data_IF_449361112844
#
_entry.id   IF_449361112844
#
_cell.length_a   1.000
_cell.length_b   1.000
_cell.length_c   1.000
_cell.angle_alpha   90.00
_cell.angle_beta   90.00
_cell.angle_gamma   90.00
#
_symmetry.space_group_name_H-M   'P 1'
#
loop_
_entity.id
_entity.type
_entity.pdbx_description
1 polymer ?
#
# COMPACT_ATOMS: atom_id res chain seq x y z
N UNK A 1 -14.65 -41.08 -27.59
CA UNK A 1 -15.77 -41.22 -26.66
C UNK A 1 -16.30 -39.54 -26.18
N UNK A 2 -17.33 -39.49 -25.84
CA UNK A 2 -17.88 -38.63 -25.64
C UNK A 2 -17.72 -38.18 -23.87
N UNK A 3 -17.66 -37.11 -23.73
CA UNK A 3 -17.14 -36.61 -22.55
C UNK A 3 -18.60 -36.20 -21.38
N UNK A 4 -18.43 -36.99 -20.14
CA UNK A 4 -19.64 -36.93 -19.05
C UNK A 4 -20.10 -35.78 -18.67
N UNK A 5 -21.46 -35.64 -18.22
CA UNK A 5 -22.01 -34.35 -18.21
C UNK A 5 -20.93 -33.92 -17.00
N UNK A 6 -20.95 -34.74 -15.96
CA UNK A 6 -20.17 -34.45 -14.40
C UNK A 6 -18.58 -33.79 -15.06
N UNK A 7 -18.11 -34.27 -16.00
CA UNK A 7 -16.42 -34.10 -16.44
C UNK A 7 -16.42 -32.43 -17.34
N UNK A 8 -17.72 -32.53 -18.00
CA UNK A 8 -18.31 -31.12 -18.54
C UNK A 8 -18.38 -29.85 -17.76
N UNK A 9 -18.65 -30.47 -16.72
CA UNK A 9 -19.38 -28.99 -15.77
C UNK A 9 -17.97 -28.66 -14.78
N UNK A 10 -16.98 -30.07 -14.59
CA UNK A 10 -16.00 -29.62 -13.83
C UNK A 10 -14.81 -28.81 -14.69
N UNK A 11 -14.79 -29.11 -16.44
CA UNK A 11 -13.87 -28.49 -16.76
C UNK A 11 -14.51 -27.25 -17.06
N UNK A 12 -15.62 -26.82 -16.98
CA UNK A 12 -16.12 -25.36 -17.01
C UNK A 12 -15.65 -24.82 -15.88
N UNK A 13 -15.71 -25.43 -14.56
CA UNK A 13 -15.55 -24.75 -13.50
C UNK A 13 -13.89 -24.26 -13.62
N UNK A 14 -12.99 -24.80 -14.24
CA UNK A 14 -11.45 -25.13 -13.98
C UNK A 14 -11.24 -24.01 -15.36
N UNK A 15 -12.32 -23.92 -16.07
CA UNK A 15 -11.80 -23.20 -17.46
C UNK A 15 -11.76 -21.47 -16.84
N UNK A 16 -13.38 -21.44 -16.08
CA UNK A 16 -13.61 -20.33 -15.36
C UNK A 16 -12.48 -20.01 -14.17
N UNK A 17 -11.64 -20.46 -13.16
CA UNK A 17 -10.85 -20.47 -12.86
C UNK A 17 -9.35 -19.80 -13.22
N UNK A 18 -9.37 -20.27 -14.37
CA UNK A 18 -8.16 -19.62 -15.20
C UNK A 18 -8.30 -18.45 -15.76
N UNK A 19 -9.43 -17.67 -15.73
CA UNK A 19 -9.80 -15.99 -15.98
C UNK A 19 -8.74 -15.31 -15.07
N UNK A 20 -8.16 -14.28 -16.07
CA UNK A 20 -7.40 -13.38 -15.92
C UNK A 20 -7.69 -12.00 -15.17
N UNK A 21 -7.17 -12.33 -13.77
CA UNK A 21 -7.76 -11.37 -12.64
C UNK A 21 -6.94 -11.84 -11.47
N UNK A 22 -6.54 -10.47 -10.95
CA UNK A 22 -6.18 -10.00 -9.31
C UNK A 22 -6.55 -11.49 -8.82
N UNK A 23 -5.96 -12.26 -7.91
CA UNK A 23 -6.01 -12.99 -6.95
C UNK A 23 -5.86 -12.48 -5.73
N UNK A 24 -6.74 -12.48 -4.64
CA UNK A 24 -6.46 -11.92 -3.30
C UNK A 24 -5.52 -13.00 -2.55
N UNK A 25 -5.21 -12.82 -1.52
CA UNK A 25 -3.72 -13.69 -0.78
C UNK A 25 -5.05 -14.76 -0.15
N UNK A 26 -6.75 -14.17 0.33
CA UNK A 26 -7.02 -14.99 1.21
C UNK A 26 -8.13 -15.67 -0.21
N UNK A 27 -7.97 -15.54 -1.64
CA UNK A 27 -8.35 -16.29 -2.80
C UNK A 27 -8.12 -18.14 -2.92
N UNK A 28 -9.24 -18.58 -2.64
CA UNK A 28 -8.81 -20.65 -2.86
C UNK A 28 -8.03 -20.75 -3.80
N UNK A 29 -7.45 -20.53 -4.99
CA UNK A 29 -7.07 -20.15 -5.98
C UNK A 29 -5.53 -19.79 -5.84
N UNK A 30 -5.12 -19.15 -4.40
CA UNK A 30 -3.93 -18.54 -4.21
C UNK A 30 -2.95 -19.70 -3.81
N UNK A 31 -2.02 -19.16 -4.09
CA UNK A 31 -1.19 -20.33 -3.61
C UNK A 31 0.23 -19.88 -3.29
N UNK A 32 0.69 -19.60 -2.02
CA UNK A 32 1.82 -18.87 -1.91
C UNK A 32 2.82 -19.47 -2.11
N UNK A 33 3.29 -20.50 -2.13
CA UNK A 33 4.47 -20.86 -2.47
C UNK A 33 5.11 -21.13 -3.71
N UNK A 34 4.27 -20.79 -4.59
CA UNK A 34 4.36 -20.93 -6.45
C UNK A 34 5.08 -19.66 -6.28
N UNK A 35 5.64 -18.86 -5.60
CA UNK A 35 6.19 -17.53 -5.72
C UNK A 35 7.61 -17.53 -5.16
N UNK A 36 7.90 -18.58 -4.10
CA UNK A 36 8.74 -18.77 -3.67
C UNK A 36 10.54 -19.94 -4.05
N UNK A 37 11.16 -19.29 -3.60
CA UNK A 37 12.27 -20.24 -3.90
C UNK A 37 12.79 -21.26 -2.97
N UNK A 38 12.30 -22.29 -2.69
CA UNK A 38 12.78 -22.66 -1.35
C UNK A 38 11.67 -22.58 -0.60
N UNK A 39 13.14 -22.34 0.34
CA UNK A 39 12.68 -21.89 2.20
C UNK A 39 12.31 -20.09 1.62
N UNK A 40 12.72 -19.91 0.41
CA UNK A 40 13.17 -17.79 0.84
C UNK A 40 11.62 -17.80 -0.38
N UNK A 41 11.34 -16.76 0.50
CA UNK A 41 10.02 -15.75 0.37
C UNK A 41 10.05 -14.47 -0.44
N UNK A 42 10.17 -13.71 -1.09
CA UNK A 42 10.79 -12.44 -1.74
C UNK A 42 9.23 -11.52 -0.64
N UNK A 43 8.44 -11.44 -0.50
CA UNK A 43 7.19 -10.72 0.02
C UNK A 43 7.77 -10.56 1.59
N UNK A 44 8.04 -11.72 2.38
CA UNK A 44 8.46 -11.61 3.86
C UNK A 44 10.02 -10.96 3.94
N UNK A 45 10.69 -11.41 3.13
CA UNK A 45 12.34 -10.43 2.91
C UNK A 45 11.67 -8.81 2.94
N UNK A 46 11.09 -8.67 1.45
CA UNK A 46 10.49 -7.17 1.73
C UNK A 46 9.85 -6.60 2.82
N UNK A 47 8.38 -7.89 3.27
CA UNK A 47 8.02 -6.87 4.62
C UNK A 47 9.00 -6.49 5.59
N UNK A 48 9.93 -7.64 6.05
CA UNK A 48 11.33 -7.87 7.24
C UNK A 48 11.73 -6.39 7.60
N UNK A 49 12.47 -6.23 5.75
CA UNK A 49 13.16 -4.90 5.48
C UNK A 49 12.46 -3.72 5.64
N UNK A 50 11.16 -3.37 5.50
CA UNK A 50 10.33 -2.33 5.54
C UNK A 50 10.07 -2.26 7.19
N UNK A 51 9.69 -3.29 7.98
CA UNK A 51 9.67 -3.12 9.41
C UNK A 51 10.93 -2.66 9.90
N UNK A 52 12.45 -3.14 9.17
CA UNK A 52 13.23 -2.91 10.26
C UNK A 52 13.83 -1.50 9.76
N UNK A 53 13.34 -0.67 8.55
CA UNK A 53 13.68 0.50 8.45
C UNK A 53 13.48 2.06 9.96
N UNK A 54 13.89 2.06 10.29
CA UNK A 54 13.79 3.39 10.62
C UNK A 54 13.52 4.97 9.98
N UNK A 55 14.06 4.68 9.19
CA UNK A 55 14.30 6.15 8.36
C UNK A 55 13.26 6.21 6.69
N UNK A 56 12.93 5.01 6.75
CA UNK A 56 12.25 4.77 5.45
C UNK A 56 13.28 4.64 4.67
N UNK A 57 12.39 4.45 3.51
CA UNK A 57 12.95 3.75 2.41
C UNK A 57 12.74 3.02 1.07
N UNK A 58 12.89 2.48 0.28
CA UNK A 58 12.21 1.95 -1.02
C UNK A 58 12.58 0.21 -1.78
N UNK A 59 11.79 -0.72 -1.62
CA UNK A 59 12.12 -2.20 -2.18
C UNK A 59 11.29 -2.01 -3.73
N UNK A 60 12.35 -2.22 -4.12
CA UNK A 60 11.86 -2.73 -5.82
C UNK A 60 12.04 -4.40 -6.28
N UNK A 61 10.34 -4.07 -6.30
CA UNK A 61 10.21 -5.78 -6.87
C UNK A 61 9.83 -6.22 -8.17
N UNK A 62 10.48 -6.24 -8.96
CA UNK A 62 10.56 -6.62 -10.47
C UNK A 62 10.66 -8.00 -11.20
N UNK A 63 10.26 -8.18 -12.35
CA UNK A 63 9.95 -9.84 -12.68
C UNK A 63 9.18 -9.62 -14.01
N UNK A 64 8.99 -10.87 -14.63
CA UNK A 64 8.33 -10.69 -15.97
C UNK A 64 7.11 -10.38 -16.35
N UNK A 65 6.23 -10.28 -17.04
CA UNK A 65 4.58 -10.05 -17.23
C UNK A 65 4.09 -11.40 -16.74
N UNK A 66 3.08 -11.48 -15.75
CA UNK A 66 2.57 -12.44 -15.54
C UNK A 66 3.30 -13.71 -14.65
N UNK A 67 4.38 -12.89 -14.06
CA UNK A 67 5.09 -13.64 -12.59
C UNK A 67 4.11 -13.85 -11.28
N UNK A 68 2.82 -13.10 -11.58
CA UNK A 68 1.96 -12.82 -10.29
C UNK A 68 2.63 -11.21 -9.56
N UNK A 69 3.33 -10.63 -9.57
CA UNK A 69 3.81 -9.25 -8.90
C UNK A 69 2.88 -8.68 -8.22
N UNK A 70 1.30 -8.38 -9.38
CA UNK A 70 0.54 -7.43 -8.75
C UNK A 70 0.02 -8.52 -7.68
N UNK A 71 -0.10 -9.83 -7.27
CA UNK A 71 -0.81 -10.80 -6.79
C UNK A 71 0.31 -10.74 -5.10
N UNK A 72 1.51 -10.59 -5.51
CA UNK A 72 2.80 -10.35 -4.62
C UNK A 72 2.65 -9.38 -3.54
N UNK A 73 2.41 -8.23 -4.80
CA UNK A 73 1.96 -6.57 -3.95
C UNK A 73 0.99 -6.83 -2.86
N UNK A 74 -0.35 -7.50 -3.14
CA UNK A 74 -1.71 -7.40 -3.36
C UNK A 74 -1.44 -8.24 -1.74
N UNK A 75 -0.25 -9.29 -1.54
CA UNK A 75 0.30 -10.04 -0.20
C UNK A 75 0.48 -9.52 0.53
N UNK A 76 1.79 -8.64 -0.12
CA UNK A 76 2.44 -7.56 0.71
C UNK A 76 1.55 -6.67 1.63
N UNK A 77 0.80 -6.12 1.13
CA UNK A 77 -0.35 -4.99 1.35
C UNK A 77 -0.87 -5.51 3.10
N UNK A 78 -1.60 -7.37 2.71
CA UNK A 78 -1.90 -7.70 3.77
C UNK A 78 -1.07 -8.05 4.95
N UNK A 79 -0.18 -8.47 4.35
CA UNK A 79 0.87 -9.07 5.51
C UNK A 79 1.65 -7.97 6.28
N UNK A 80 1.67 -6.61 6.18
CA UNK A 80 1.95 -5.75 6.72
C UNK A 80 0.80 -5.21 7.69
N UNK A 81 -0.74 -4.79 6.72
CA UNK A 81 -1.56 -4.56 7.56
C UNK A 81 -2.44 -5.58 8.94
N UNK A 82 -1.75 -6.67 8.79
CA UNK A 82 -2.45 -7.69 9.69
C UNK A 82 -1.27 -7.69 10.64
N UNK A 83 -0.10 -6.82 10.28
CA UNK A 83 1.09 -6.44 11.37
C UNK A 83 0.81 -4.84 12.08
N UNK A 84 -0.58 -4.68 12.15
CA UNK A 84 -0.61 -3.19 11.79
C UNK A 84 -0.07 -1.95 11.38
N UNK A 85 0.98 -2.28 10.52
CA UNK A 85 0.73 -0.99 9.82
C UNK A 85 0.20 -0.35 8.71
N UNK A 86 -0.34 0.92 8.52
CA UNK A 86 -1.26 0.88 7.68
C UNK A 86 -0.60 1.52 6.25
N UNK A 87 -1.39 0.71 4.73
CA UNK A 87 -0.78 0.25 4.04
C UNK A 87 -2.01 1.24 2.92
N UNK A 88 -0.77 2.04 1.61
CA UNK A 88 -1.96 2.17 0.81
C UNK A 88 -1.16 2.09 -0.53
N UNK A 89 -2.56 1.31 -1.21
CA UNK A 89 -1.86 0.67 -2.30
C UNK A 89 -2.30 1.68 -3.83
N UNK A 90 -1.94 1.74 -4.62
CA UNK A 90 -2.30 2.92 -5.58
C UNK A 90 -1.48 1.89 -7.25
N UNK A 91 -2.35 2.06 -7.86
CA UNK A 91 -2.38 1.48 -9.01
C UNK A 91 -1.91 2.68 -10.23
N UNK A 92 -0.57 2.59 -10.56
CA UNK A 92 -0.14 4.13 -10.99
C UNK A 92 -0.26 4.40 -12.66
N UNK A 93 -0.98 2.81 -12.98
CA UNK A 93 -1.59 2.57 -14.16
C UNK A 93 -2.80 3.32 -14.29
N UNK A 94 -3.47 3.60 -13.49
CA UNK A 94 -4.77 4.57 -13.54
C UNK A 94 -4.52 5.99 -13.83
N UNK A 95 -3.11 6.65 -13.11
CA UNK A 95 -2.72 7.84 -13.43
C UNK A 95 -2.07 8.00 -13.83
N UNK A 96 -0.75 7.35 -15.17
CA UNK A 96 0.23 6.99 -15.70
C UNK A 96 -0.30 6.68 -17.08
N UNK A 97 -0.07 7.58 -17.86
CA UNK A 97 -0.55 6.61 -19.87
C UNK A 97 1.62 5.93 -19.77
N UNK A 98 1.46 4.60 -19.64
CA UNK A 98 2.21 3.62 -19.59
C UNK A 98 3.16 3.41 -21.09
N UNK A 99 2.53 3.92 -22.02
CA UNK A 99 3.05 4.27 -23.33
C UNK A 99 3.46 4.92 -23.64
N UNK A 100 4.13 5.87 -22.78
CA UNK A 100 5.01 7.08 -22.60
C UNK A 100 6.18 6.90 -21.92
N UNK A 101 7.40 7.30 -21.88
CA UNK A 101 8.31 7.74 -21.37
C UNK A 101 7.70 8.69 -19.93
N UNK A 102 8.04 7.86 -18.96
CA UNK A 102 7.61 8.24 -17.68
C UNK A 102 8.59 9.58 -16.69
N UNK A 103 7.82 10.74 -17.33
CA UNK A 103 8.45 12.33 -16.42
C UNK A 103 8.56 12.47 -15.25
N UNK A 104 9.71 12.74 -15.07
CA UNK A 104 9.42 12.43 -12.82
C UNK A 104 8.14 13.12 -12.39
N UNK A 105 7.79 14.45 -13.13
CA UNK A 105 6.91 15.50 -12.72
C UNK A 105 5.31 14.52 -12.50
N UNK A 106 4.93 13.81 -13.56
CA UNK A 106 3.96 13.42 -13.42
C UNK A 106 4.29 12.49 -13.03
N UNK A 107 5.16 11.17 -12.39
CA UNK A 107 4.96 10.36 -11.39
C UNK A 107 4.96 10.66 -10.02
N UNK A 108 5.66 12.34 -9.54
CA UNK A 108 5.58 12.68 -8.61
C UNK A 108 4.01 13.44 -8.22
N UNK A 109 3.49 13.86 -9.53
CA UNK A 109 1.61 14.64 -9.23
C UNK A 109 0.84 12.79 -8.88
N UNK A 110 1.08 12.11 -9.69
CA UNK A 110 0.43 10.76 -9.91
C UNK A 110 0.52 9.97 -8.12
N UNK A 111 1.77 10.13 -7.73
CA UNK A 111 1.48 9.90 -6.58
C UNK A 111 1.07 10.58 -5.25
N UNK A 112 1.19 11.79 -5.41
CA UNK A 112 0.33 12.66 -4.58
C UNK A 112 -0.98 12.65 -4.80
N UNK A 113 -1.66 12.66 -5.92
CA UNK A 113 -3.01 12.28 -6.15
C UNK A 113 -3.82 10.93 -5.74
N UNK A 114 -2.70 9.88 -6.10
CA UNK A 114 -3.53 8.45 -5.68
C UNK A 114 -3.48 8.58 -3.65
N UNK A 115 -1.98 9.37 -3.53
CA UNK A 115 -2.47 9.12 -1.84
C UNK A 115 -3.72 9.73 -1.39
N UNK A 116 -3.89 10.98 -1.92
CA UNK A 116 -4.59 11.53 -1.52
C UNK A 116 -6.35 11.09 -1.79
N UNK A 117 -6.22 10.30 -2.46
CA UNK A 117 -7.84 9.55 -2.51
C UNK A 117 -7.68 8.06 -1.68
N UNK A 118 -6.75 8.04 -1.33
CA UNK A 118 -6.91 6.93 -0.20
C UNK A 118 -7.03 7.84 0.95
N UNK A 119 -6.20 8.45 1.50
CA UNK A 119 -6.29 9.03 2.33
C UNK A 119 -7.95 9.46 2.89
N UNK A 120 -8.24 10.32 2.12
CA UNK A 120 -10.16 10.84 2.08
C UNK A 120 -10.67 9.17 2.11
N UNK A 121 -10.70 8.08 1.59
CA UNK A 121 -11.16 7.04 2.22
C UNK A 121 -11.16 6.33 3.60
N UNK A 122 -9.97 6.64 4.31
CA UNK A 122 -9.64 5.93 5.81
C UNK A 122 -10.41 6.91 6.43
N UNK A 123 -11.79 6.42 7.26
CA UNK A 123 -12.13 7.10 8.40
C UNK A 123 -11.22 7.67 9.41
N UNK A 124 -10.78 8.87 9.52
CA UNK A 124 -9.80 9.78 10.85
C UNK A 124 -10.61 9.04 11.74
N UNK A 125 -10.49 8.07 12.92
CA UNK A 125 -10.44 8.08 14.08
C UNK A 125 -10.09 9.03 14.82
N UNK A 126 -10.75 10.01 15.12
CA UNK A 126 -10.36 11.15 16.39
C UNK A 126 -10.05 9.93 17.63
N UNK A 127 -8.76 10.03 17.74
CA UNK A 127 -8.43 9.30 19.30
C UNK A 127 -8.42 10.94 19.93
N UNK A 128 -9.93 10.38 20.84
CA UNK A 128 -10.07 11.92 21.61
C UNK A 128 -8.85 13.03 22.24
N UNK A 129 -8.99 13.96 22.09
CA UNK A 129 -8.65 15.18 22.25
C UNK A 129 -9.54 15.11 24.05
N UNK A 130 -8.29 15.15 25.43
CA UNK A 130 -8.56 15.20 26.17
C UNK A 130 -8.48 16.55 26.22
N UNK A 131 -9.74 17.20 26.46
CA UNK A 131 -9.95 19.09 26.06
C UNK A 131 -8.82 19.50 27.38
N UNK A 132 -7.37 20.41 26.48
CA UNK A 132 -6.96 21.33 27.52
C UNK A 132 -8.07 21.99 27.32
N UNK A 133 -8.51 22.61 29.14
CA UNK A 133 -9.39 23.77 29.14
C UNK A 133 -8.63 24.87 28.50
N UNK A 134 -9.41 26.54 28.87
CA UNK A 134 -9.13 27.59 28.06
C UNK A 134 -8.04 28.28 28.50
N UNK A 135 -6.91 27.98 27.75
CA UNK A 135 -5.97 28.86 28.00
C UNK A 135 -6.31 30.61 28.37
N UNK A 136 -5.76 30.86 29.91
CA UNK A 136 -6.19 32.37 30.75
C UNK A 136 -4.68 32.83 29.82
N UNK A 137 -5.50 34.34 29.12
CA UNK A 137 -4.44 34.79 28.26
C UNK A 137 -3.18 35.58 29.26
N UNK A 138 -2.24 35.65 29.20
CA UNK A 138 -0.95 36.66 29.64
C UNK A 138 -0.63 38.04 28.89
N UNK A 139 -1.44 38.64 29.15
CA UNK A 139 -0.77 39.62 28.32
C UNK A 139 0.95 39.77 28.41
N UNK A 140 1.84 40.09 27.47
CA UNK A 140 3.00 40.45 27.61
C UNK A 140 3.25 41.78 28.00
N UNK A 141 3.36 42.59 29.12
CA UNK A 141 3.78 43.67 29.42
C UNK A 141 4.94 44.28 28.63
N UNK A 142 5.04 45.05 27.64
CA UNK A 142 6.48 45.48 27.01
C UNK A 142 6.65 46.79 27.72
N UNK A 143 7.29 46.80 28.62
CA UNK A 143 8.15 48.48 28.99
C UNK A 143 9.64 47.81 28.77
N UNK A 144 9.90 48.98 28.09
CA UNK A 144 11.20 49.52 27.48
C UNK A 144 11.99 49.73 28.77
N UNK A 145 13.62 49.41 28.85
CA UNK A 145 14.01 49.80 29.34
C UNK A 145 15.87 50.00 28.46
N UNK A 146 15.68 51.38 28.09
CA UNK A 146 16.61 52.12 27.19
C UNK A 146 16.60 53.40 27.96
N UNK A 147 17.71 54.26 28.57
CA UNK A 147 17.93 55.23 29.59
C UNK A 147 18.78 55.63 30.12
N UNK A 148 19.85 55.46 29.73
CA UNK A 148 21.15 55.78 30.85
C UNK A 148 21.67 57.42 30.92
N UNK A 149 21.23 57.88 32.53
CA UNK A 149 21.83 59.09 33.12
C UNK A 149 22.04 58.81 34.25
N UNK A 150 23.70 59.72 34.68
CA UNK A 150 23.87 59.85 36.73
C UNK A 150 24.79 59.25 36.64
#
# INVERSE_FOLDING_TARGET
MPLSAHTREQLKTLYNAFADRLLEPSDPFYVAQVNCQGDSDAIEEIATEIEWQDGGGGCLFTGQRGTGKSTGASRLKKRLEDGGTVVFYADLSEFLLLTKEVEISDFLVSVAGAMSERVQAVPVRHRGSQLLGPLRGVHADQSRDHGIRG
#
